data_IF_385535889292
#
_entry.id   IF_385535889292
#
_cell.length_a   1.000
_cell.length_b   1.000
_cell.length_c   1.000
_cell.angle_alpha   90.00
_cell.angle_beta   90.00
_cell.angle_gamma   90.00
#
_symmetry.space_group_name_H-M   'P 1'
#
loop_
_entity.id
_entity.type
_entity.pdbx_description
1 polymer ?
#
# COMPACT_ATOMS: atom_id res chain seq x y z
N UNK A 1 -14.52 -25.74 -3.29
CA UNK A 1 -14.37 -25.36 -2.23
C UNK A 1 -14.92 -24.18 -2.26
N UNK A 2 -16.34 -24.30 -0.96
CA UNK A 2 -16.77 -23.13 -0.74
C UNK A 2 -16.69 -22.04 0.30
N UNK A 3 -16.22 -20.80 0.41
CA UNK A 3 -15.80 -20.11 1.02
C UNK A 3 -16.64 -18.69 1.17
N UNK A 4 -16.87 -17.99 2.59
CA UNK A 4 -16.99 -16.79 3.07
C UNK A 4 -16.05 -16.08 2.36
N UNK A 5 -16.44 -14.53 2.22
CA UNK A 5 -15.74 -13.23 1.82
C UNK A 5 -15.69 -12.29 2.14
N UNK A 6 -15.24 -11.14 2.35
CA UNK A 6 -15.25 -9.77 2.74
C UNK A 6 -14.90 -9.08 0.97
N UNK A 7 -14.91 -7.98 1.07
CA UNK A 7 -14.46 -7.05 -0.22
C UNK A 7 -14.77 -5.85 0.36
N UNK A 8 -13.36 -5.40 0.25
CA UNK A 8 -13.67 -3.57 0.49
C UNK A 8 -12.59 -3.40 -0.52
N UNK A 9 -12.43 -2.11 -0.41
CA UNK A 9 -11.21 -1.14 -0.97
C UNK A 9 -10.66 -0.09 -0.62
N UNK A 10 -9.14 0.47 -0.57
CA UNK A 10 -8.95 1.73 -0.31
C UNK A 10 -8.49 2.32 -0.98
N UNK A 11 -8.68 3.70 -1.62
CA UNK A 11 -8.76 4.48 -2.93
C UNK A 11 -8.63 3.62 -4.51
N UNK A 12 -9.72 2.80 -4.20
CA UNK A 12 -10.06 1.95 -5.48
C UNK A 12 -9.06 0.69 -5.36
N UNK A 13 -7.79 0.37 -4.25
CA UNK A 13 -7.10 -0.78 -4.34
C UNK A 13 -7.95 -2.04 -3.74
N UNK A 14 -8.47 -2.91 -4.52
CA UNK A 14 -9.48 -3.80 -4.01
C UNK A 14 -9.00 -4.97 -3.32
N UNK A 15 -9.25 -5.22 -2.02
CA UNK A 15 -8.92 -6.07 -1.13
C UNK A 15 -10.06 -7.00 -0.95
N UNK A 16 -9.44 -8.36 -0.45
CA UNK A 16 -10.80 -9.64 -0.49
C UNK A 16 -10.36 -10.33 0.81
N UNK A 17 -10.97 -9.92 1.82
CA UNK A 17 -10.58 -10.95 3.17
C UNK A 17 -11.30 -12.75 3.27
N UNK A 18 -10.48 -13.44 3.13
CA UNK A 18 -11.26 -14.71 3.36
C UNK A 18 -10.47 -15.39 4.82
N UNK A 19 -11.61 -16.71 5.19
CA UNK A 19 -11.36 -17.19 6.74
C UNK A 19 -11.10 -18.68 6.63
N UNK A 20 -9.35 -17.92 7.27
CA UNK A 20 -8.36 -19.64 7.42
C UNK A 20 -9.37 -20.77 7.88
N UNK A 21 -10.04 -20.91 8.62
CA UNK A 21 -10.78 -22.19 9.22
C UNK A 21 -11.51 -22.77 7.82
N UNK A 22 -12.08 -22.10 6.42
CA UNK A 22 -12.92 -22.88 5.63
C UNK A 22 -12.08 -23.11 4.71
N UNK A 23 -10.65 -22.61 4.75
CA UNK A 23 -9.66 -23.21 3.75
C UNK A 23 -9.04 -24.39 3.86
N UNK A 24 -8.61 -25.57 3.51
CA UNK A 24 -8.28 -27.14 3.75
C UNK A 24 -6.52 -26.84 3.63
N UNK A 25 -6.12 -26.89 4.54
CA UNK A 25 -4.52 -27.01 5.31
C UNK A 25 -3.62 -27.30 3.99
N UNK A 26 -2.74 -26.46 3.19
CA UNK A 26 -2.27 -26.20 1.95
C UNK A 26 -2.68 -25.88 0.73
N UNK A 27 -4.10 -25.37 0.88
CA UNK A 27 -4.52 -24.99 -0.23
C UNK A 27 -5.05 -23.25 -0.39
N UNK A 28 -4.39 -22.72 1.28
CA UNK A 28 -4.37 -20.71 1.03
C UNK A 28 -3.77 -20.09 0.32
N UNK A 29 -2.68 -20.81 -0.33
CA UNK A 29 -1.92 -20.02 -1.83
C UNK A 29 -3.23 -20.20 -2.94
N UNK A 30 -3.53 -21.37 -3.11
CA UNK A 30 -4.28 -21.75 -4.45
C UNK A 30 -5.61 -20.83 -4.24
N UNK A 31 -6.37 -21.34 -3.24
CA UNK A 31 -7.52 -19.98 -2.87
C UNK A 31 -7.72 -18.46 -3.06
N UNK A 32 -6.41 -17.94 -2.13
CA UNK A 32 -6.29 -16.80 -2.11
C UNK A 32 -5.96 -16.32 -3.73
N UNK A 33 -5.15 -17.26 -4.49
CA UNK A 33 -4.80 -16.07 -5.90
C UNK A 33 -5.90 -16.86 -6.76
N UNK A 34 -6.90 -17.53 -6.59
CA UNK A 34 -8.21 -17.64 -7.57
C UNK A 34 -8.76 -16.55 -7.44
N UNK A 35 -9.23 -16.33 -5.39
CA UNK A 35 -10.53 -15.33 -5.57
C UNK A 35 -10.08 -14.02 -6.19
N UNK A 36 -8.92 -13.59 -6.65
CA UNK A 36 -8.41 -12.60 -7.31
C UNK A 36 -8.89 -12.60 -8.51
N UNK A 37 -8.92 -14.07 -9.08
CA UNK A 37 -9.13 -13.37 -10.55
C UNK A 37 -10.91 -12.70 -11.00
N UNK A 38 -10.24 -12.50 -12.03
CA UNK A 38 -11.49 -11.17 -12.49
C UNK A 38 -13.29 -12.00 -12.75
N UNK A 39 -13.14 -13.67 -13.30
CA UNK A 39 -13.42 -14.08 -13.10
C UNK A 39 -14.34 -15.00 -11.49
N UNK A 40 -14.12 -14.57 -10.27
CA UNK A 40 -14.24 -15.05 -9.27
C UNK A 40 -14.90 -13.90 -8.56
N UNK A 41 -14.23 -13.50 -7.38
CA UNK A 41 -14.69 -11.81 -6.83
C UNK A 41 -13.51 -10.88 -7.33
N UNK A 42 -12.96 -10.73 -7.87
CA UNK A 42 -11.63 -9.94 -8.22
C UNK A 42 -11.68 -9.04 -7.10
N UNK A 43 -9.92 -9.00 -7.40
CA UNK A 43 -9.44 -7.73 -6.59
C UNK A 43 -7.80 -7.77 -6.65
N UNK A 44 -6.64 -7.19 -6.07
CA UNK A 44 -5.47 -6.89 -6.15
C UNK A 44 -4.49 -7.80 -4.51
N UNK A 45 -5.46 -7.64 -3.84
CA UNK A 45 -4.45 -8.50 -2.88
C UNK A 45 -5.51 -9.55 -1.49
N UNK A 46 -5.34 -10.49 -1.05
CA UNK A 46 -6.11 -11.25 -0.35
C UNK A 46 -5.27 -10.98 1.07
N UNK A 47 -6.34 -10.99 2.04
CA UNK A 47 -6.03 -11.36 3.48
C UNK A 47 -6.55 -12.80 3.80
N UNK A 48 -5.81 -13.82 4.45
CA UNK A 48 -6.47 -14.91 5.04
C UNK A 48 -6.38 -14.74 6.27
N UNK A 49 -7.57 -14.56 7.21
CA UNK A 49 -7.62 -14.03 8.30
C UNK A 49 -8.05 -15.48 9.38
N UNK A 50 -7.19 -15.58 10.43
CA UNK A 50 -7.08 -16.51 11.41
C UNK A 50 -7.02 -15.58 12.85
N UNK A 51 -7.82 -17.05 13.84
CA UNK A 51 -6.98 -16.51 15.02
C UNK A 51 -5.66 -15.95 15.84
N UNK A 52 -5.53 -15.17 16.61
CA UNK A 52 -4.19 -14.64 16.77
C UNK A 52 -3.80 -16.01 17.41
N UNK A 53 -2.43 -16.35 16.76
CA UNK A 53 -1.09 -17.24 17.22
C UNK A 53 -0.16 -16.01 18.16
N UNK A 54 -0.18 -15.16 18.76
CA UNK A 54 0.46 -14.68 19.69
C UNK A 54 -0.12 -13.61 20.22
N UNK A 55 0.58 -12.23 20.81
CA UNK A 55 -0.08 -11.39 21.69
C UNK A 55 -0.96 -10.61 20.96
N UNK A 56 -1.66 -10.72 19.45
CA UNK A 56 -1.91 -9.53 18.82
C UNK A 56 -3.64 -10.80 19.12
N UNK A 57 -4.24 -9.80 18.22
CA UNK A 57 -6.23 -9.95 17.97
C UNK A 57 -6.23 -10.34 16.63
N UNK A 58 -5.55 -10.82 15.59
CA UNK A 58 -6.04 -11.30 14.55
C UNK A 58 -4.52 -11.58 14.06
N UNK A 59 -4.57 -12.80 13.49
CA UNK A 59 -3.37 -13.14 12.35
C UNK A 59 -3.97 -13.20 10.79
N UNK A 60 -3.14 -12.48 9.72
CA UNK A 60 -3.34 -12.57 8.68
C UNK A 60 -2.26 -13.04 7.69
N UNK A 61 -2.01 -13.87 6.79
CA UNK A 61 -1.41 -13.88 5.54
C UNK A 61 -1.59 -12.98 4.43
N UNK A 62 -0.87 -12.76 3.33
CA UNK A 62 -1.60 -11.66 2.91
C UNK A 62 -0.82 -12.19 1.22
N UNK A 63 -1.94 -12.32 0.60
CA UNK A 63 -1.14 -12.38 -1.06
C UNK A 63 -1.50 -11.51 -2.13
N UNK A 64 -0.63 -10.84 -2.77
CA UNK A 64 -0.67 -10.08 -4.03
C UNK A 64 -1.21 -10.84 -5.17
N UNK A 65 -2.30 -10.05 -5.87
CA UNK A 65 -2.24 -10.09 -7.58
C UNK A 65 -1.08 -10.57 -8.24
N UNK A 66 -0.29 -9.43 -8.33
CA UNK A 66 0.57 -9.14 -9.31
C UNK A 66 1.48 -10.29 -8.63
N UNK A 67 2.04 -10.81 -7.40
CA UNK A 67 3.12 -11.47 -7.24
C UNK A 67 2.45 -13.12 -7.02
N UNK A 68 1.54 -13.42 -7.16
CA UNK A 68 0.92 -15.00 -6.81
C UNK A 68 1.78 -15.20 -5.72
N UNK A 69 1.79 -15.01 -4.77
CA UNK A 69 2.89 -15.19 -3.81
C UNK A 69 2.23 -14.61 -2.18
N UNK A 70 2.68 -14.93 -0.97
CA UNK A 70 2.64 -14.64 0.17
C UNK A 70 3.43 -13.57 0.19
N UNK A 71 2.92 -11.88 0.85
CA UNK A 71 3.89 -10.93 1.15
C UNK A 71 3.39 -10.47 2.77
N UNK A 72 4.74 -9.70 3.17
CA UNK A 72 4.74 -9.52 4.30
C UNK A 72 3.77 -8.23 4.96
N UNK A 73 3.68 -7.92 3.86
CA UNK A 73 2.77 -6.00 4.28
C UNK A 73 2.05 -5.83 3.49
N UNK A 74 0.66 -4.87 3.09
CA UNK A 74 -0.37 -4.47 2.76
C UNK A 74 -0.58 -3.39 3.33
N UNK A 75 -0.51 -2.03 3.21
CA UNK A 75 -1.58 -1.26 3.57
C UNK A 75 -2.50 -0.94 3.38
N UNK A 76 -3.15 -1.26 2.32
CA UNK A 76 -4.24 -0.90 1.77
C UNK A 76 -5.28 -1.90 2.40
N UNK A 77 -4.37 -3.12 2.57
CA UNK A 77 -5.87 -4.08 3.24
C UNK A 77 -5.29 -4.02 5.06
N UNK A 78 -4.77 -3.11 6.08
CA UNK A 78 -4.78 -2.96 7.31
C UNK A 78 -5.79 -1.63 7.19
N UNK A 79 -6.00 -0.99 6.51
CA UNK A 79 -7.24 0.20 5.85
C UNK A 79 -8.69 -0.61 6.05
N UNK A 80 -8.26 -1.43 4.97
CA UNK A 80 -10.23 -2.13 4.83
C UNK A 80 -10.30 -2.53 5.75
N UNK A 81 -9.67 -3.73 6.54
CA UNK A 81 -9.61 -4.39 7.75
C UNK A 81 -10.22 -3.84 8.78
N UNK A 82 -8.99 -2.54 9.17
CA UNK A 82 -10.03 -1.58 10.19
C UNK A 82 -11.28 -0.80 10.44
N UNK A 83 -11.34 -0.60 9.19
CA UNK A 83 -12.99 -0.72 9.10
C UNK A 83 -13.91 -1.65 8.47
N UNK A 84 -13.32 -2.48 8.33
CA UNK A 84 -14.32 -3.86 8.53
C UNK A 84 -14.60 -4.69 9.71
N UNK A 85 -13.38 -4.50 10.86
CA UNK A 85 -13.44 -4.80 12.02
C UNK A 85 -14.50 -3.80 13.18
N UNK A 86 -14.47 -2.86 12.29
CA UNK A 86 -15.72 -2.09 13.37
C UNK A 86 -17.25 -1.70 12.57
N UNK A 87 -17.51 -2.65 11.46
CA UNK A 87 -18.85 -2.18 10.39
C UNK A 87 -19.59 -3.64 10.44
N UNK A 88 -18.70 -4.58 10.48
CA UNK A 88 -19.03 -6.24 9.31
C UNK A 88 -19.09 -7.04 10.39
N UNK A 89 -19.46 -8.07 10.16
CA UNK A 89 -19.86 -9.25 10.87
C UNK A 89 -17.83 -9.75 11.61
N UNK A 90 -17.07 -9.04 11.19
CA UNK A 90 -15.76 -9.31 11.26
C UNK A 90 -15.23 -9.27 12.47
N UNK A 91 -15.78 -8.31 12.82
CA UNK A 91 -14.95 -7.97 14.71
C UNK A 91 -15.90 -8.99 15.44
N UNK A 92 -17.13 -9.17 15.22
CA UNK A 92 -17.95 -10.06 15.96
C UNK A 92 -17.14 -11.69 16.23
N UNK A 93 -17.24 -11.72 14.42
CA UNK A 93 -16.48 -13.50 14.43
C UNK A 93 -15.01 -13.48 15.00
N UNK A 94 -13.88 -12.84 15.04
CA UNK A 94 -13.15 -12.26 15.70
C UNK A 94 -12.84 -12.60 17.46
N UNK A 95 -14.29 -11.75 17.64
CA UNK A 95 -13.74 -10.88 19.20
C UNK A 95 -13.31 -9.91 19.08
N UNK A 96 -12.79 -9.01 18.36
CA UNK A 96 -12.26 -7.86 18.33
C UNK A 96 -12.60 -6.82 19.26
N UNK A 97 -11.54 -6.01 20.05
CA UNK A 97 -11.70 -5.12 20.85
C UNK A 97 -12.85 -3.75 20.72
N UNK A 98 -13.52 -4.02 19.65
CA UNK A 98 -14.42 -2.45 19.31
C UNK A 98 -14.90 -1.95 20.33
N UNK A 99 -14.72 -0.75 20.15
CA UNK A 99 -15.21 0.21 21.17
C UNK A 99 -15.11 1.96 20.89
N UNK A 100 -16.03 2.66 21.31
CA UNK A 100 -16.29 4.28 21.47
C UNK A 100 -15.20 5.01 22.17
N UNK A 101 -14.07 6.09 21.72
CA UNK A 101 -14.30 6.78 20.41
C UNK A 101 -13.51 6.14 19.99
N UNK A 102 -12.26 5.51 20.14
CA UNK A 102 -11.20 4.47 19.17
C UNK A 102 -10.95 2.97 19.88
N UNK A 103 -11.08 2.64 18.62
CA UNK A 103 -10.88 1.31 18.84
C UNK A 103 -9.19 0.71 18.24
N UNK A 104 -8.81 -0.09 18.96
CA UNK A 104 -7.16 -0.58 18.45
C UNK A 104 -7.16 -2.07 18.62
N UNK A 105 -6.69 -2.42 17.28
CA UNK A 105 -5.97 -3.68 16.70
C UNK A 105 -5.10 -4.29 16.82
N UNK A 106 -4.40 -4.96 16.88
CA UNK A 106 -2.79 -5.72 16.34
C UNK A 106 -3.21 -6.83 15.84
N UNK A 107 -3.25 -6.38 14.27
CA UNK A 107 -2.98 -7.11 13.31
C UNK A 107 -1.01 -8.07 13.30
N UNK A 108 -1.27 -9.65 13.63
CA UNK A 108 -0.46 -9.99 13.66
C UNK A 108 0.16 -10.75 11.84
N UNK A 109 1.16 -10.15 11.45
CA UNK A 109 1.59 -9.88 10.11
C UNK A 109 2.93 -10.69 10.12
N UNK A 110 3.70 -11.19 8.68
CA UNK A 110 4.74 -12.16 8.58
C UNK A 110 6.07 -10.91 9.25
N UNK A 111 5.52 -9.53 8.63
CA UNK A 111 6.37 -8.60 8.97
C UNK A 111 6.53 -8.49 10.44
N UNK A 112 5.80 -8.63 11.14
CA UNK A 112 5.73 -8.50 12.62
C UNK A 112 4.14 -7.77 12.76
N UNK A 113 4.14 -7.52 14.49
CA UNK A 113 2.80 -6.96 14.99
C UNK A 113 2.20 -5.54 13.98
N UNK A 114 1.61 -5.56 13.43
CA UNK A 114 0.48 -4.13 13.20
C UNK A 114 -0.32 -3.41 13.84
N UNK A 115 -0.03 -2.44 14.78
CA UNK A 115 -1.24 -1.49 15.28
C UNK A 115 -2.07 -0.85 14.17
N UNK A 116 -3.24 -1.29 14.13
CA UNK A 116 -4.40 -0.36 13.08
C UNK A 116 -5.38 0.15 14.23
N UNK A 117 -5.70 1.57 14.22
CA UNK A 117 -6.65 2.33 15.23
C UNK A 117 -7.68 3.02 14.04
N UNK A 118 -8.96 2.76 14.59
CA UNK A 118 -10.09 3.64 14.16
C UNK A 118 -10.52 4.43 15.11
N UNK A 119 -11.10 5.35 14.54
CA UNK A 119 -12.06 6.53 15.36
C UNK A 119 -13.15 5.90 15.02
N UNK A 120 -13.91 5.73 16.09
CA UNK A 120 -15.44 4.90 15.95
C UNK A 120 -16.55 5.60 16.55
N UNK A 121 -17.61 5.86 15.44
CA UNK A 121 -18.68 6.85 16.01
C UNK A 121 -19.96 6.42 15.66
N UNK A 122 -20.75 6.19 16.39
CA UNK A 122 -22.15 5.56 16.23
C UNK A 122 -21.91 4.42 15.32
N UNK A 123 -21.06 3.38 15.73
CA UNK A 123 -20.66 2.41 15.26
C UNK A 123 -20.21 2.25 14.03
N UNK A 124 -19.79 3.56 13.19
CA UNK A 124 -19.24 3.42 12.46
C UNK A 124 -17.60 3.85 12.24
N UNK A 125 -16.61 3.33 11.38
CA UNK A 125 -15.31 3.57 11.59
C UNK A 125 -15.22 5.06 10.86
N UNK A 126 -14.55 5.89 11.14
CA UNK A 126 -14.46 7.28 10.96
C UNK A 126 -13.43 7.79 10.00
N UNK A 127 -12.34 7.12 10.50
CA UNK A 127 -11.40 7.54 10.15
C UNK A 127 -10.46 6.15 10.59
N UNK A 128 -9.26 5.33 10.20
CA UNK A 128 -8.41 4.67 10.24
C UNK A 128 -6.86 5.00 10.26
N UNK A 129 -5.93 4.23 11.19
CA UNK A 129 -4.30 4.80 10.82
C UNK A 129 -3.70 3.35 11.07
N UNK A 130 -2.91 3.04 10.26
CA UNK A 130 -1.94 2.29 10.27
C UNK A 130 -0.95 2.68 10.48
N UNK A 131 0.56 2.01 11.67
CA UNK A 131 1.34 1.90 12.20
C UNK A 131 2.25 1.17 11.32
N UNK A 132 2.99 2.51 10.92
CA UNK A 132 3.81 1.52 9.57
C UNK A 132 5.26 1.41 10.19
N UNK A 133 5.67 1.08 10.75
CA UNK A 133 6.62 1.53 12.04
C UNK A 133 7.52 0.21 11.64
N UNK A 134 6.72 -1.54 11.43
CA UNK A 134 7.76 -2.36 10.86
C UNK A 134 7.81 -2.40 9.49
N UNK A 135 7.03 -1.98 8.93
CA UNK A 135 7.74 -1.68 7.41
C UNK A 135 8.91 -0.22 6.94
N UNK A 136 8.79 0.83 7.49
CA UNK A 136 9.94 1.45 7.56
C UNK A 136 11.04 0.97 8.12
N UNK A 137 11.58 0.14 9.23
CA UNK A 137 12.46 -0.91 10.04
C UNK A 137 13.08 -2.36 8.58
N UNK A 138 11.66 -2.60 8.18
CA UNK A 138 12.25 -3.31 6.85
C UNK A 138 12.89 -3.28 5.51
N UNK A 139 12.36 -1.29 5.17
CA UNK A 139 13.15 -0.44 4.16
C UNK A 139 14.39 -0.43 4.14
N UNK A 140 14.72 0.68 5.95
CA UNK A 140 16.32 0.06 6.02
C UNK A 140 16.62 -0.69 6.13
N UNK A 141 16.02 -2.17 6.35
CA UNK A 141 17.36 -3.38 6.20
C UNK A 141 17.42 -3.79 5.06
N UNK A 142 16.77 -3.41 4.45
CA UNK A 142 16.83 -3.91 2.44
C UNK A 142 17.64 -2.71 2.00
N UNK A 143 18.10 -1.68 2.51
CA UNK A 143 19.00 -0.52 2.56
C UNK A 143 18.37 0.14 1.65
N UNK A 144 18.90 1.70 1.69
CA UNK A 144 18.27 3.18 0.57
C UNK A 144 19.52 3.11 0.12
N UNK A 145 19.66 3.84 -1.20
CA UNK A 145 20.59 4.05 -1.63
C UNK A 145 20.16 4.94 -3.24
N UNK A 146 20.92 5.98 -3.47
CA UNK A 146 20.76 7.43 -4.64
C UNK A 146 21.13 6.29 -5.88
N UNK A 147 19.94 5.95 -7.06
CA UNK A 147 20.56 5.35 -8.38
C UNK A 147 20.54 6.73 -9.73
N UNK A 148 21.11 6.21 -10.30
CA UNK A 148 21.11 6.77 -11.95
C UNK A 148 20.35 5.67 -12.75
N UNK A 149 19.40 6.09 -13.14
CA UNK A 149 18.90 4.75 -14.18
C UNK A 149 18.66 5.52 -15.49
N UNK A 150 19.64 5.11 -16.35
CA UNK A 150 19.95 5.77 -17.90
C UNK A 150 20.02 7.77 -17.62
N UNK A 151 20.75 7.78 -17.13
CA UNK A 151 20.70 9.64 -16.71
C UNK A 151 19.96 10.16 -15.73
N UNK A 152 18.59 9.25 -15.38
CA UNK A 152 17.22 9.70 -14.69
C UNK A 152 17.69 9.64 -13.31
N UNK A 153 17.81 10.54 -11.71
CA UNK A 153 18.51 10.16 -11.28
C UNK A 153 16.88 9.65 -9.83
N UNK A 154 17.14 8.68 -9.19
CA UNK A 154 16.75 7.91 -8.41
C UNK A 154 16.69 7.19 -7.16
N UNK A 155 16.13 6.91 -6.44
CA UNK A 155 16.18 6.13 -5.18
C UNK A 155 15.88 5.12 -4.83
N UNK A 156 16.57 4.01 -4.43
CA UNK A 156 16.28 2.51 -3.89
C UNK A 156 15.21 2.59 -2.49
N UNK A 157 14.33 2.57 -1.81
CA UNK A 157 14.03 2.60 -0.81
C UNK A 157 13.72 1.15 0.01
N UNK A 158 14.07 0.24 0.27
CA UNK A 158 14.05 -0.92 0.42
C UNK A 158 13.82 -1.83 -1.10
N UNK A 159 12.73 -2.43 -1.02
CA UNK A 159 12.02 -3.20 -2.28
C UNK A 159 11.88 -2.18 -3.64
N UNK A 160 11.68 -0.66 -2.69
CA UNK A 160 11.01 0.69 -3.63
C UNK A 160 12.05 1.03 -4.66
N UNK A 161 11.53 1.10 -6.23
CA UNK A 161 12.56 2.17 -6.90
C UNK A 161 11.38 3.25 -6.84
N UNK A 162 11.75 4.73 -5.96
CA UNK A 162 10.89 6.03 -6.26
C UNK A 162 11.72 6.81 -7.41
N UNK A 163 10.55 7.36 -8.24
CA UNK A 163 11.38 8.26 -9.21
C UNK A 163 10.84 9.59 -8.88
N UNK A 164 11.49 10.72 -9.36
CA UNK A 164 10.57 11.99 -10.06
C UNK A 164 10.42 12.20 -10.64
N UNK A 165 8.99 12.33 -11.30
CA UNK A 165 8.02 12.59 -12.61
C UNK A 165 9.28 13.31 -13.29
N UNK A 166 9.19 14.93 -13.15
CA UNK A 166 9.53 15.86 -13.41
C UNK A 166 11.00 15.62 -13.85
N UNK A 167 12.34 14.64 -13.12
CA UNK A 167 13.33 14.35 -13.71
C UNK A 167 12.83 12.96 -14.78
N UNK A 168 12.01 12.50 -14.52
CA UNK A 168 11.94 11.62 -15.99
C UNK A 168 11.32 12.19 -16.98
N UNK A 169 10.74 13.49 -17.20
CA UNK A 169 9.99 14.31 -18.17
C UNK A 169 11.43 15.09 -18.67
N UNK A 170 12.78 15.70 -17.83
CA UNK A 170 13.42 16.38 -18.50
C UNK A 170 14.51 15.42 -19.78
N UNK A 171 14.77 14.08 -18.93
CA UNK A 171 14.92 13.32 -19.99
C UNK A 171 14.24 12.89 -21.08
N UNK A 172 13.36 12.09 -20.35
CA UNK A 172 11.63 11.28 -21.49
C UNK A 172 10.70 12.83 -21.73
N UNK A 173 11.35 13.94 -22.89
CA UNK A 173 9.81 14.70 -22.63
C UNK A 173 9.04 14.36 -23.29
N UNK A 174 8.67 13.03 -24.12
CA UNK A 174 7.42 12.48 -24.78
C UNK A 174 7.28 11.78 -23.36
N UNK A 175 7.13 11.41 -22.19
CA UNK A 175 6.59 10.70 -21.16
C UNK A 175 5.25 11.11 -20.67
N UNK A 176 4.10 11.03 -20.52
CA UNK A 176 2.83 11.44 -20.50
C UNK A 176 2.14 10.62 -19.54
N UNK A 177 2.11 11.15 -18.00
CA UNK A 177 1.83 10.23 -16.79
C UNK A 177 0.31 10.72 -16.07
N UNK A 178 -0.31 11.27 -17.03
CA UNK A 178 -1.63 11.35 -17.37
C UNK A 178 -2.63 10.39 -17.76
N UNK A 179 -1.96 10.33 -19.50
CA UNK A 179 -2.50 8.91 -20.23
C UNK A 179 -1.94 8.06 -20.46
N UNK A 180 -0.37 7.61 -19.50
CA UNK A 180 0.19 6.39 -19.65
C UNK A 180 0.10 6.00 -20.82
N UNK A 181 0.21 6.62 -21.93
CA UNK A 181 0.31 5.50 -23.24
C UNK A 181 1.18 4.57 -24.13
N UNK A 182 1.55 3.47 -24.56
CA UNK A 182 2.21 2.59 -24.57
C UNK A 182 3.63 3.19 -24.21
N UNK A 183 4.03 4.16 -25.26
CA UNK A 183 5.53 5.07 -25.18
C UNK A 183 5.93 5.35 -23.93
N UNK A 184 4.99 5.47 -22.92
CA UNK A 184 5.11 5.81 -21.66
C UNK A 184 5.51 4.82 -20.72
N UNK A 185 4.92 3.69 -20.82
CA UNK A 185 5.00 2.92 -20.40
C UNK A 185 6.90 1.75 -20.79
N UNK A 186 6.92 2.34 -21.88
CA UNK A 186 7.81 1.18 -22.01
C UNK A 186 9.16 2.32 -21.54
N UNK A 187 9.37 3.43 -21.52
CA UNK A 187 10.27 4.24 -20.60
C UNK A 187 10.55 4.04 -19.37
N UNK A 188 9.32 4.04 -18.41
CA UNK A 188 9.27 3.64 -17.27
C UNK A 188 9.82 1.85 -17.11
N UNK A 189 8.85 0.93 -17.88
CA UNK A 189 10.04 -0.63 -17.91
C UNK A 189 10.97 -0.15 -18.26
N UNK A 190 11.87 0.24 -18.85
CA UNK A 190 13.29 0.56 -19.10
C UNK A 190 14.33 0.61 -18.29
N UNK A 191 13.46 1.85 -17.42
CA UNK A 191 14.25 2.18 -15.72
C UNK A 191 13.67 1.45 -14.85
N UNK A 192 12.88 0.44 -14.79
CA UNK A 192 13.15 -0.14 -13.89
C UNK A 192 13.28 -1.82 -14.17
N UNK A 193 13.85 -1.87 -15.46
CA UNK A 193 15.05 -2.95 -16.35
C UNK A 193 16.01 -2.99 -15.64
N UNK A 194 16.45 -1.33 -15.66
CA UNK A 194 17.79 -1.09 -14.95
C UNK A 194 18.09 -1.08 -13.81
N UNK A 195 16.71 -0.28 -13.03
CA UNK A 195 17.31 -0.92 -11.07
C UNK A 195 17.42 -2.46 -10.65
N UNK A 196 16.73 -3.04 -11.83
CA UNK A 196 16.76 -4.26 -11.74
C UNK A 196 18.21 -4.85 -11.79
N UNK A 197 18.77 -4.57 -13.00
CA UNK A 197 20.02 -4.63 -13.20
C UNK A 197 21.17 -4.93 -12.57
N UNK A 198 20.89 -3.11 -11.87
CA UNK A 198 21.67 -2.70 -11.08
C UNK A 198 21.86 -2.83 -9.43
N UNK A 199 20.34 -3.35 -9.00
CA UNK A 199 19.81 -3.67 -7.18
C UNK A 199 20.06 -5.11 -7.37
N UNK A 200 20.28 -6.29 -8.26
CA UNK A 200 20.29 -7.60 -8.54
C UNK A 200 19.03 -8.45 -7.72
N UNK A 201 18.14 -7.33 -7.74
CA UNK A 201 16.30 -7.65 -7.61
C UNK A 201 15.58 -8.35 -8.57
N UNK A 202 14.95 -9.45 -7.73
CA UNK A 202 13.89 -9.97 -8.89
C UNK A 202 13.16 -8.98 -8.47
N UNK A 203 12.37 -8.48 -7.63
CA UNK A 203 11.18 -7.90 -7.67
C UNK A 203 11.32 -6.09 -7.11
N UNK A 204 10.37 -5.55 -7.44
CA UNK A 204 10.36 -4.02 -7.23
C UNK A 204 8.70 -3.50 -7.23
N UNK A 205 8.62 -2.76 -6.30
CA UNK A 205 7.52 -2.31 -6.19
C UNK A 205 8.27 -0.67 -6.78
N UNK A 206 7.33 0.19 -7.50
CA UNK A 206 7.62 1.24 -8.25
C UNK A 206 6.68 2.34 -7.81
N UNK A 207 6.96 3.58 -7.53
CA UNK A 207 6.61 4.85 -7.17
C UNK A 207 6.97 5.44 -7.57
N UNK A 208 6.18 6.61 -8.67
CA UNK A 208 6.34 7.86 -9.35
C UNK A 208 5.64 8.85 -8.91
N UNK A 209 6.44 9.47 -8.46
CA UNK A 209 5.50 10.96 -7.94
C UNK A 209 5.81 12.12 -8.45
N UNK A 210 5.30 13.48 -8.52
CA UNK A 210 5.45 14.84 -9.03
C UNK A 210 4.62 15.79 -7.82
N UNK A 211 5.65 17.06 -7.87
CA UNK A 211 4.73 18.07 -6.91
C UNK A 211 3.75 18.56 -8.03
N UNK A 212 3.28 18.20 -8.47
CA UNK A 212 2.16 18.88 -9.07
C UNK A 212 0.47 18.61 -9.00
N UNK A 213 0.13 18.44 -7.19
CA UNK A 213 -0.65 17.84 -7.08
C UNK A 213 -2.08 18.61 -7.68
N UNK A 214 -3.62 18.20 -7.65
CA UNK A 214 -4.48 18.53 -9.37
C UNK A 214 -5.56 18.96 -8.06
N UNK A 215 -5.41 18.60 -6.20
CA UNK A 215 -6.52 19.19 -5.59
C UNK A 215 -5.67 19.57 -4.71
N UNK A 216 -5.90 18.91 -3.33
CA UNK A 216 -5.26 19.94 -2.12
C UNK A 216 -4.32 19.09 -1.40
N UNK A 217 -4.04 17.59 -1.83
CA UNK A 217 -2.09 17.17 -1.45
C UNK A 217 -1.36 17.71 -1.99
N UNK A 218 -0.07 17.55 -1.18
CA UNK A 218 0.89 18.34 -1.37
C UNK A 218 1.63 18.00 -2.30
N UNK A 219 1.22 16.20 -3.16
CA UNK A 219 1.99 16.05 -4.20
C UNK A 219 1.24 14.88 -4.94
N UNK A 220 1.36 14.45 -6.22
CA UNK A 220 0.93 13.32 -6.60
C UNK A 220 2.02 12.44 -6.99
N UNK A 221 1.16 10.78 -6.60
CA UNK A 221 2.09 9.93 -6.72
C UNK A 221 1.42 8.29 -7.50
N UNK A 222 2.06 7.79 -8.01
CA UNK A 222 1.05 6.56 -9.04
C UNK A 222 2.25 5.38 -8.62
N UNK A 223 1.50 4.24 -9.04
CA UNK A 223 2.25 3.04 -8.45
C UNK A 223 2.55 1.92 -9.66
N UNK A 224 2.85 2.18 -10.54
CA UNK A 224 3.13 1.43 -11.76
C UNK A 224 4.30 0.30 -11.71
N UNK A 225 3.23 -0.92 -10.74
CA UNK A 225 4.41 -1.55 -10.21
C UNK A 225 4.25 -3.43 -10.97
N UNK A 226 3.23 -3.42 -12.11
CA UNK A 226 3.05 -3.93 -13.26
C UNK A 226 3.50 -3.67 -14.07
N UNK A 227 3.72 -2.70 -14.99
CA UNK A 227 3.99 -1.78 -16.50
C UNK A 227 3.86 -2.80 -17.54
N UNK A 228 4.42 -4.40 -17.28
CA UNK A 228 4.51 -5.59 -18.81
C UNK A 228 2.82 -6.19 -18.86
N UNK A 229 2.09 -6.21 -17.67
CA UNK A 229 0.48 -6.06 -17.94
C UNK A 229 -0.14 -5.41 -18.00
N UNK A 230 0.33 -3.87 -18.20
CA UNK A 230 -0.83 -2.35 -18.07
C UNK A 230 -0.98 -2.50 -16.63
N UNK A 231 -0.89 -2.74 -15.47
CA UNK A 231 -1.45 -3.01 -14.14
C UNK A 231 -0.35 -1.66 -13.71
N UNK A 232 -1.45 -0.35 -12.88
CA UNK A 232 -1.29 0.60 -12.00
C UNK A 232 -2.02 0.43 -10.68
N UNK A 233 -1.52 0.29 -9.78
CA UNK A 233 -2.01 -0.05 -8.35
C UNK A 233 -2.75 1.43 -8.00
N UNK A 234 -4.23 1.27 -7.78
CA UNK A 234 -4.80 3.11 -8.04
C UNK A 234 -3.82 3.15 -6.33
N UNK A 235 -3.54 2.42 -5.50
CA UNK A 235 -3.36 3.20 -3.99
C UNK A 235 -2.48 2.19 -3.56
N UNK A 236 -1.12 2.33 -3.08
CA UNK A 236 -0.13 1.62 -2.43
C UNK A 236 0.27 2.03 -0.85
N UNK A 237 -0.50 1.57 0.14
CA UNK A 237 0.21 1.86 1.33
C UNK A 237 1.38 1.96 1.49
N UNK A 238 2.48 1.01 1.54
CA UNK A 238 3.73 0.60 1.28
C UNK A 238 4.45 1.62 0.41
N UNK A 239 3.66 2.06 -0.83
CA UNK A 239 4.27 3.02 -1.78
C UNK A 239 4.49 4.07 -0.97
N UNK A 240 3.33 4.60 -0.58
CA UNK A 240 3.20 5.93 0.40
C UNK A 240 4.32 6.09 1.05
N UNK A 241 4.31 5.31 1.88
CA UNK A 241 5.47 5.27 2.86
C UNK A 241 6.81 5.06 2.62
N UNK A 242 7.22 3.93 1.47
CA UNK A 242 8.23 4.42 0.77
C UNK A 242 8.77 5.20 0.02
N UNK A 243 7.59 6.06 -0.31
CA UNK A 243 7.77 7.62 -1.29
C UNK A 243 7.99 8.27 -0.04
N UNK A 244 7.58 8.85 0.93
CA UNK A 244 7.61 9.51 2.02
C UNK A 244 9.24 9.30 2.31
N UNK A 245 10.01 8.28 2.82
CA UNK A 245 11.30 7.61 3.34
C UNK A 245 11.93 8.37 2.07
N UNK A 246 11.90 8.17 1.02
CA UNK A 246 12.83 8.17 0.08
C UNK A 246 13.03 9.86 -0.10
N UNK A 247 11.73 10.71 -0.36
CA UNK A 247 11.46 12.59 -0.34
C UNK A 247 12.61 12.82 0.85
N UNK A 248 12.15 12.18 2.46
CA UNK A 248 13.00 12.55 3.38
C UNK A 248 14.60 12.63 3.40
N UNK A 249 15.11 11.07 2.57
CA UNK A 249 16.12 11.04 2.55
C UNK A 249 17.25 11.93 1.45
N UNK A 250 16.28 12.52 0.74
CA UNK A 250 16.81 13.20 -0.34
C UNK A 250 16.74 14.69 -0.37
N UNK A 251 16.09 15.18 0.77
CA UNK A 251 15.76 16.03 1.36
C UNK A 251 14.57 17.22 0.77
N UNK A 252 13.99 16.28 -0.12
CA UNK A 252 12.75 17.15 -0.71
C UNK A 252 11.98 17.77 0.11
N UNK A 253 11.08 16.85 1.58
CA UNK A 253 10.45 17.09 1.93
C UNK A 253 10.44 18.60 3.08
N UNK A 254 12.19 19.19 3.44
CA UNK A 254 12.35 19.87 4.15
C UNK A 254 12.21 21.00 2.85
N UNK A 255 12.99 20.81 1.66
CA UNK A 255 12.91 21.91 0.71
C UNK A 255 11.21 22.02 0.47
N UNK A 256 10.21 21.52 0.55
CA UNK A 256 9.03 22.03 0.40
C UNK A 256 8.40 22.68 1.70
N UNK A 257 8.64 22.83 2.70
CA UNK A 257 8.51 22.79 3.96
C UNK A 257 7.43 22.12 4.90
N UNK A 258 7.75 20.54 4.25
CA UNK A 258 6.73 19.70 4.85
C UNK A 258 7.23 18.70 6.35
N UNK A 259 8.07 19.49 6.73
CA UNK A 259 9.14 18.83 7.97
C UNK A 259 8.69 19.88 9.23
N UNK A 260 8.70 19.44 10.73
CA UNK A 260 8.57 20.14 11.64
C UNK A 260 9.90 19.39 12.18
N UNK A 261 10.22 19.69 13.98
CA UNK A 261 11.02 18.96 14.34
C UNK A 261 11.24 17.75 14.85
N UNK A 262 9.71 17.35 14.70
CA UNK A 262 9.71 15.55 15.03
C UNK A 262 9.58 15.23 13.90
N UNK A 263 9.53 15.32 12.52
CA UNK A 263 9.35 14.59 11.46
C UNK A 263 8.56 15.30 10.39
N UNK A 264 7.46 14.74 9.97
CA UNK A 264 7.00 15.18 8.79
C UNK A 264 5.78 14.72 8.22
N UNK A 265 4.92 15.70 7.65
CA UNK A 265 3.24 15.42 7.57
C UNK A 265 3.14 15.14 5.84
N UNK A 266 3.08 14.45 5.07
CA UNK A 266 2.41 14.24 3.68
C UNK A 266 1.37 14.09 3.25
N UNK A 267 0.48 14.81 1.98
CA UNK A 267 -0.65 14.30 1.97
C UNK A 267 -0.09 14.29 0.43
N UNK A 268 -0.84 12.69 -0.41
CA UNK A 268 -1.04 11.96 -1.31
C UNK A 268 -2.47 12.49 -1.95
N UNK A 269 -2.35 12.66 -3.30
CA UNK A 269 -3.09 12.36 -4.29
C UNK A 269 -2.44 11.19 -5.05
N UNK A 270 -3.27 10.18 -5.04
CA UNK A 270 -2.84 8.88 -6.16
C UNK A 270 -4.11 8.63 -7.43
N UNK A 271 -3.25 8.17 -8.21
CA UNK A 271 -4.28 7.89 -9.63
C UNK A 271 -3.26 8.00 -10.30
N UNK A 272 -3.78 8.02 -11.80
CA UNK A 272 -2.92 8.35 -12.94
C UNK A 272 -3.40 7.04 -13.75
N UNK A 273 -3.86 7.37 -15.45
CA UNK A 273 -4.66 6.62 -16.24
C UNK A 273 -3.47 5.36 -15.90
N UNK A 274 -4.60 3.98 -16.24
CA UNK A 274 -5.76 4.18 -16.41
C UNK A 274 -6.82 4.38 -15.25
N UNK A 275 -6.06 4.76 -13.74
CA UNK A 275 -6.79 4.76 -12.66
C UNK A 275 -6.83 6.40 -12.59
N UNK A 276 -7.98 7.27 -12.84
CA UNK A 276 -8.09 9.16 -12.17
C UNK A 276 -7.83 9.14 -11.05
N UNK A 277 -7.21 10.30 -11.24
CA UNK A 277 -6.81 10.84 -9.37
C UNK A 277 -8.18 11.56 -8.85
N UNK A 278 -8.67 10.86 -7.66
CA UNK A 278 -9.81 11.92 -7.17
C UNK A 278 -9.31 12.74 -6.14
N UNK A 279 -10.12 13.68 -4.89
CA UNK A 279 -9.89 14.57 -4.22
C UNK A 279 -9.41 13.67 -2.74
N UNK A 280 -9.68 12.06 -3.01
CA UNK A 280 -8.98 10.99 -1.86
C UNK A 280 -7.71 11.33 -1.65
N UNK A 281 -7.41 11.68 -0.31
CA UNK A 281 -6.31 11.54 -0.23
C UNK A 281 -5.29 10.54 0.60
N UNK A 282 -4.47 9.75 0.55
CA UNK A 282 -3.57 9.22 1.61
C UNK A 282 -2.31 10.32 2.41
N UNK A 283 -2.67 10.52 3.60
CA UNK A 283 -2.30 10.94 4.21
C UNK A 283 -0.70 10.18 5.31
N UNK A 284 0.17 10.39 5.27
CA UNK A 284 1.45 9.83 5.77
C UNK A 284 1.82 10.93 7.27
N UNK A 285 1.85 10.50 7.87
CA UNK A 285 3.00 11.20 9.03
C UNK A 285 4.19 10.55 9.59
N UNK A 286 5.57 10.64 9.14
CA UNK A 286 6.39 10.56 9.42
C UNK A 286 7.22 10.85 11.00
N UNK A 287 7.81 9.71 11.58
CA UNK A 287 8.34 10.32 12.83
C UNK A 287 9.69 10.04 12.77
N UNK A 288 10.74 10.78 13.21
CA UNK A 288 12.12 10.82 13.02
C UNK A 288 12.86 11.15 13.50
N UNK A 289 13.95 10.16 14.18
CA UNK A 289 14.58 10.56 15.03
C UNK A 289 16.57 10.29 14.66
N UNK A 290 17.08 11.67 15.05
CA UNK A 290 18.50 11.69 14.59
C UNK A 290 18.56 11.92 13.11
N UNK A 291 17.78 12.21 12.54
CA UNK A 291 17.51 12.68 11.02
C UNK A 291 17.56 11.69 9.74
N UNK A 292 16.67 11.11 10.55
CA UNK A 292 16.38 9.22 10.05
C UNK A 292 14.51 8.94 10.69
N UNK A 293 14.35 7.94 9.33
CA UNK A 293 12.84 8.53 9.62
C UNK A 293 13.04 6.95 10.78
N UNK A 294 12.11 7.16 11.81
CA UNK A 294 11.85 5.39 12.79
C UNK A 294 10.55 5.09 12.72
N UNK A 295 9.67 5.86 12.16
CA UNK A 295 8.20 5.33 12.39
C UNK A 295 7.37 6.38 11.67
N UNK A 296 6.32 5.47 11.19
CA UNK A 296 5.09 6.25 10.31
C UNK A 296 4.25 5.80 10.05
N UNK A 297 3.02 6.37 10.18
CA UNK A 297 1.51 6.33 10.58
C UNK A 297 0.73 6.47 9.19
N UNK A 298 -0.02 5.70 8.63
CA UNK A 298 -0.27 5.98 7.61
C UNK A 298 -1.85 6.29 7.57
N UNK A 299 -2.97 6.88 6.95
CA UNK A 299 -4.35 6.77 6.67
C UNK A 299 -4.63 7.13 5.01
N UNK A 300 -6.17 6.69 4.82
CA UNK A 300 -6.57 6.76 3.62
C UNK A 300 -7.95 7.47 3.96
N UNK A 301 -8.06 8.95 2.79
CA UNK A 301 -9.42 9.14 3.11
C UNK A 301 -10.78 8.38 2.11
N UNK A 302 -10.42 7.78 1.53
CA UNK A 302 -11.57 6.43 0.84
C UNK A 302 -11.25 5.34 1.11
N UNK A 303 -11.62 4.57 2.00
CA UNK A 303 -12.33 3.30 2.81
C UNK A 303 -13.63 2.61 2.40
N UNK A 304 -13.76 1.81 1.87
CA UNK A 304 -15.08 1.31 1.91
C UNK A 304 -15.48 -0.04 1.43
N UNK A 305 -16.46 -0.31 2.33
CA UNK A 305 -16.72 -1.87 2.25
C UNK A 305 -18.03 -2.22 1.09
N UNK A 306 -17.54 -3.20 -0.06
CA UNK A 306 -18.36 -3.09 -1.06
C UNK A 306 -19.10 -4.00 -0.71
N UNK A 307 -18.90 -5.51 -0.52
CA UNK A 307 -19.43 -6.75 -0.20
C UNK A 307 -19.45 -7.69 0.90
N UNK A 308 -20.04 -7.97 1.37
CA UNK A 308 -19.64 -9.74 2.27
C UNK A 308 -20.77 -10.35 1.09
N UNK A 309 -20.13 -11.96 1.11
CA UNK A 309 -20.55 -12.99 -0.20
C UNK A 309 -20.16 -14.25 0.45
N UNK A 310 -20.51 -15.10 -0.74
CA UNK A 310 -20.15 -16.77 -0.57
C UNK A 310 -19.18 -16.64 -2.12
N UNK A 311 -18.17 -17.53 -2.26
CA UNK A 311 -17.66 -18.08 -3.52
C UNK A 311 -17.19 -19.17 -3.87
N UNK A 312 -17.51 -20.29 -4.41
CA UNK A 312 -17.21 -21.17 -5.24
C UNK A 312 -15.90 -21.70 -5.70
N UNK A 313 -14.87 -22.15 -5.43
CA UNK A 313 -13.47 -21.90 -5.71
C UNK A 313 -13.02 -23.54 -6.25
#
# INVERSE_FOLDING_TARGET
MELDYLKGHMGNNVIIFLYGDQIPKGRELEAAVEVLQPHRVSGHETGILYPPVRDGDLMVKIVGFTSRAFITACGGLTQVLGKAAVETELGRRFRLPIREPETRIILETDAGPVPITAEVVGGEAKRVWTDMGPFVRECYELGLSRLELKGVPAIKVGKFLVLDGDKVKRHHPEADFESMPVRTQKILLSLQDEFKRQTFSHYHDFSLYDWHPQFTGDLRVLFPHNLATGHVEPACGTGFVATGIGLWELGDLHRQGLTDENGATVRYECGGAPVLVGPELASLDLTCDGGRVTGATFSHSLIEIIEEGRVVL
#
